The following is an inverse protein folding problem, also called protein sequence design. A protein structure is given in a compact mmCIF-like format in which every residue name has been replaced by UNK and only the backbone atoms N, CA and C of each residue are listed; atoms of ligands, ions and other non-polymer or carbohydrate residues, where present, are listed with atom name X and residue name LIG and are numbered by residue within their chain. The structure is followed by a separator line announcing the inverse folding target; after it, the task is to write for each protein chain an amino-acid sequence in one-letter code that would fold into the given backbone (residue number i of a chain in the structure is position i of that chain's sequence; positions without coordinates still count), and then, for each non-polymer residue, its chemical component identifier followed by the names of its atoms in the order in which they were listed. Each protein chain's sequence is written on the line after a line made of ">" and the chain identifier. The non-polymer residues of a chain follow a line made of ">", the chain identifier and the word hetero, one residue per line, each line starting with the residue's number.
data_IF_582286449746
#
_entry.id   IF_582286449746
#
_cell.length_a   1.000
_cell.length_b   1.000
_cell.length_c   1.000
_cell.angle_alpha   90.00
_cell.angle_beta   90.00
_cell.angle_gamma   90.00
#
_symmetry.space_group_name_H-M   'P 1'
#
loop_
_entity.id
_entity.type
_entity.pdbx_description
1 polymer ?
#
# COMPACT_ATOMS: atom_id res chain seq x y z
N UNK A 1 12.88 4.38 7.83
CA UNK A 1 11.62 5.20 7.22
C UNK A 1 10.86 5.91 8.56
N UNK A 2 10.89 7.29 7.88
CA UNK A 2 10.32 8.05 8.83
C UNK A 2 8.72 7.58 8.78
N UNK A 3 8.02 7.55 10.30
CA UNK A 3 6.72 7.24 10.79
C UNK A 3 5.93 8.51 9.88
N UNK A 4 4.98 7.94 9.25
CA UNK A 4 3.92 8.67 8.95
C UNK A 4 3.09 9.62 10.60
N UNK A 5 3.02 11.11 10.13
CA UNK A 5 1.55 11.32 10.89
C UNK A 5 0.36 10.45 10.02
N UNK A 6 -0.45 10.24 11.18
CA UNK A 6 -1.64 9.94 11.23
C UNK A 6 -2.93 11.12 10.56
N UNK A 7 -2.43 12.31 10.62
CA UNK A 7 -3.52 13.38 10.50
C UNK A 7 -2.87 13.86 8.42
N UNK A 8 -1.63 13.19 8.02
CA UNK A 8 -0.86 13.32 6.78
C UNK A 8 -2.35 12.45 5.70
N UNK A 9 -2.39 11.30 6.27
CA UNK A 9 -2.99 9.97 5.76
C UNK A 9 -4.09 10.36 4.64
N UNK A 10 -5.23 11.05 5.27
CA UNK A 10 -6.28 11.48 4.20
C UNK A 10 -6.21 12.18 3.19
N UNK A 11 -4.86 13.47 3.51
CA UNK A 11 -4.63 13.97 2.49
C UNK A 11 -4.03 13.04 1.03
N UNK A 12 -3.62 12.02 1.29
CA UNK A 12 -3.07 11.09 0.29
C UNK A 12 -3.53 10.39 -0.11
N UNK A 13 -4.61 9.89 0.35
CA UNK A 13 -5.67 9.03 -0.63
C UNK A 13 -6.85 9.98 -1.18
N UNK A 14 -6.96 9.41 -2.27
CA UNK A 14 -8.35 10.12 -3.14
C UNK A 14 -9.31 10.01 -2.57
N UNK A 15 -10.46 10.74 -3.19
CA UNK A 15 -11.66 10.30 -2.77
C UNK A 15 -12.24 9.50 -3.51
N UNK A 16 -12.10 9.07 -4.16
CA UNK A 16 -12.46 7.52 -5.25
C UNK A 16 -11.80 6.32 -4.73
N UNK A 17 -10.82 6.56 -3.42
CA UNK A 17 -10.34 5.22 -3.54
C UNK A 17 -10.98 4.21 -3.25
N UNK A 18 -10.20 2.89 -3.73
CA UNK A 18 -10.48 1.76 -3.76
C UNK A 18 -9.40 0.55 -3.20
N UNK A 19 -9.68 -0.16 -2.67
CA UNK A 19 -8.15 -1.19 -2.14
C UNK A 19 -9.09 -2.39 -2.16
N UNK A 20 -8.08 -3.91 -2.52
CA UNK A 20 -8.58 -4.87 -2.43
C UNK A 20 -7.26 -5.35 -1.35
N UNK A 21 -7.72 -5.92 -0.21
CA UNK A 21 -6.78 -5.78 0.98
C UNK A 21 -6.28 -7.61 0.30
N UNK A 22 -4.93 -7.91 1.08
CA UNK A 22 -4.16 -9.35 0.77
C UNK A 22 -5.28 -10.38 1.66
N UNK A 23 -6.37 -9.85 2.46
CA UNK A 23 -7.19 -10.63 3.14
C UNK A 23 -8.76 -11.12 1.96
N UNK A 24 -8.57 -10.80 1.29
CA UNK A 24 -9.48 -10.57 0.37
C UNK A 24 -10.54 -9.35 0.65
N UNK A 25 -10.34 -8.61 1.55
CA UNK A 25 -11.74 -7.62 1.97
C UNK A 25 -11.54 -6.06 1.22
N UNK A 26 -12.50 -5.62 0.58
CA UNK A 26 -12.63 -4.59 -0.21
C UNK A 26 -12.53 -3.40 0.78
N UNK A 27 -12.02 -1.99 0.33
CA UNK A 27 -11.91 -1.05 1.17
C UNK A 27 -12.29 0.10 0.39
N UNK A 28 -13.08 1.00 1.10
CA UNK A 28 -13.27 2.39 0.06
C UNK A 28 -12.49 3.17 1.40
N UNK A 29 -12.45 4.68 0.97
CA UNK A 29 -11.80 5.94 1.55
C UNK A 29 -12.49 5.77 2.88
N UNK A 30 -13.42 6.15 3.27
CA UNK A 30 -13.83 6.30 4.31
C UNK A 30 -13.51 5.12 5.75
N UNK A 31 -13.38 3.55 4.57
CA UNK A 31 -13.18 2.64 6.11
C UNK A 31 -11.72 2.54 5.97
N UNK A 32 -10.96 2.90 5.13
CA UNK A 32 -9.50 2.91 5.36
C UNK A 32 -9.07 3.89 5.75
N UNK A 33 -9.42 5.36 5.62
CA UNK A 33 -9.12 6.13 6.96
C UNK A 33 -9.30 5.80 8.27
N UNK A 34 -10.91 5.21 8.46
CA UNK A 34 -10.84 4.52 10.25
C UNK A 34 -9.94 3.97 10.46
N UNK A 35 -9.33 2.68 9.66
CA UNK A 35 -8.55 2.26 9.99
C UNK A 35 -7.01 2.50 10.71
N UNK A 36 -6.67 3.31 9.54
CA UNK A 36 -5.12 3.86 9.77
C UNK A 36 -5.07 4.84 10.65
N UNK A 37 -6.66 5.14 10.84
CA UNK A 37 -6.68 6.22 12.27
C UNK A 37 -6.41 5.44 13.69
N UNK A 38 -6.86 4.41 13.61
CA UNK A 38 -6.80 3.18 14.82
C UNK A 38 -5.55 2.22 14.92
N UNK A 39 -5.00 1.89 13.76
CA UNK A 39 -4.17 0.88 13.72
C UNK A 39 -2.69 1.35 14.13
N UNK A 40 -2.20 0.28 15.08
CA UNK A 40 -0.89 0.36 15.80
C UNK A 40 -0.18 0.70 14.88
N UNK A 41 1.27 0.85 15.20
CA UNK A 41 2.52 1.74 14.07
C UNK A 41 3.12 -0.32 14.16
N UNK A 42 3.37 -0.14 12.65
CA UNK A 42 3.63 -1.76 12.26
C UNK A 42 4.91 -1.80 11.76
N UNK A 43 5.68 -2.76 12.04
CA UNK A 43 7.29 -3.56 11.35
C UNK A 43 6.56 -3.75 10.27
N UNK A 44 7.11 -2.91 9.06
CA UNK A 44 6.97 -3.19 7.57
C UNK A 44 8.26 -2.49 6.66
N UNK A 45 8.68 -3.44 6.32
CA UNK A 45 9.93 -3.54 5.50
C UNK A 45 9.63 -3.56 3.63
N UNK A 46 9.93 -3.13 3.29
CA UNK A 46 9.40 -2.94 1.57
C UNK A 46 10.72 -3.55 0.90
N UNK A 47 10.66 -4.12 -0.10
CA UNK A 47 11.51 -4.23 -0.99
C UNK A 47 11.06 -4.53 -2.62
N UNK A 48 12.02 -4.50 -3.77
CA UNK A 48 11.61 -4.48 -5.08
C UNK A 48 10.76 -3.43 -5.37
N UNK A 49 11.22 -2.23 -4.74
CA UNK A 49 10.26 -1.08 -5.10
C UNK A 49 10.37 -0.51 -6.68
N UNK A 50 9.38 -0.69 -7.21
CA UNK A 50 9.46 0.03 -8.70
C UNK A 50 8.17 0.91 -8.50
N UNK A 51 8.83 2.30 -9.72
CA UNK A 51 7.66 3.16 -9.98
C UNK A 51 7.70 3.41 -11.42
N UNK A 52 6.72 3.31 -12.07
CA UNK A 52 6.63 3.22 -13.54
C UNK A 52 5.28 4.58 -13.99
N UNK A 53 5.89 5.18 -14.42
CA UNK A 53 4.50 6.20 -15.25
C UNK A 53 3.88 5.86 -16.09
N UNK A 54 2.83 6.05 -15.85
CA UNK A 54 2.10 5.20 -17.04
C UNK A 54 1.65 6.50 -17.80
N UNK A 55 1.00 7.68 -18.01
CA UNK A 55 0.97 9.21 -18.08
C UNK A 55 2.21 10.35 -17.22
N UNK A 56 1.33 11.59 -17.66
CA UNK A 56 1.94 12.77 -17.11
C UNK A 56 1.48 12.76 -15.40
N UNK A 57 0.26 12.14 -15.21
CA UNK A 57 -0.66 12.10 -14.27
C UNK A 57 -0.70 10.36 -13.72
N UNK A 58 -0.17 9.95 -13.75
CA UNK A 58 -0.62 8.37 -13.63
C UNK A 58 0.69 7.38 -13.03
N UNK A 59 0.95 7.21 -12.13
CA UNK A 59 2.02 6.43 -11.86
C UNK A 59 1.21 4.97 -11.50
N UNK A 60 1.92 3.86 -11.76
CA UNK A 60 2.03 2.40 -10.94
C UNK A 60 3.02 2.35 -10.17
N UNK A 61 2.96 1.82 -8.66
CA UNK A 61 3.90 2.10 -8.13
C UNK A 61 3.65 0.04 -7.83
N UNK A 62 4.85 -0.59 -7.75
CA UNK A 62 4.64 -1.96 -6.93
C UNK A 62 5.95 -2.12 -6.25
N UNK A 63 5.70 -3.30 -5.26
CA UNK A 63 6.90 -3.11 -4.19
C UNK A 63 6.29 -4.64 -3.38
N UNK A 64 7.38 -5.50 -3.04
CA UNK A 64 6.80 -6.48 -1.76
C UNK A 64 6.96 -5.68 0.01
N UNK A 65 6.03 -6.04 0.13
CA UNK A 65 6.18 -5.68 2.05
C UNK A 65 6.35 -7.09 2.94
N UNK A 66 7.01 -6.37 3.82
CA UNK A 66 7.21 -7.76 4.73
C UNK A 66 6.76 -7.64 6.17
N UNK A 67 5.56 -7.92 6.66
CA UNK A 67 5.42 -7.12 7.97
C UNK A 67 5.77 -8.15 8.86
N UNK A 68 5.83 -7.67 9.88
CA UNK A 68 6.70 -8.43 11.53
C UNK A 68 5.96 -7.94 12.54
N UNK A 69 5.46 -9.19 13.56
CA UNK A 69 5.11 -8.80 14.77
C UNK A 69 5.45 -9.99 15.64
N UNK A 70 6.15 -10.06 17.07
CA UNK A 70 6.45 -10.89 17.76
C UNK A 70 5.62 -12.16 17.45
N UNK A 71 6.07 -13.29 17.70
CA UNK A 71 5.62 -14.16 17.94
C UNK A 71 4.70 -14.88 16.91
N UNK A 72 4.93 -14.48 16.04
CA UNK A 72 4.03 -15.32 14.34
C UNK A 72 4.93 -15.07 13.39
N UNK A 73 4.90 -15.24 12.40
CA UNK A 73 5.66 -15.65 11.15
C UNK A 73 5.73 -13.78 10.68
N UNK A 74 6.29 -13.88 9.68
CA UNK A 74 6.68 -12.62 8.83
C UNK A 74 5.53 -12.83 7.60
N UNK A 75 4.88 -12.00 7.81
CA UNK A 75 4.12 -11.97 6.21
C UNK A 75 4.27 -10.87 5.22
N UNK A 76 4.49 -11.93 4.29
CA UNK A 76 5.20 -11.21 2.82
C UNK A 76 3.53 -10.92 1.78
N UNK A 77 3.69 -9.66 1.31
CA UNK A 77 2.58 -9.45 0.10
C UNK A 77 3.62 -8.59 -0.85
N UNK A 78 2.84 -8.78 -2.17
CA UNK A 78 3.15 -8.24 -3.77
C UNK A 78 1.83 -6.82 -3.32
N UNK A 79 2.52 -5.72 -3.48
CA UNK A 79 1.66 -4.93 -3.25
C UNK A 79 1.79 -3.76 -4.61
N UNK A 80 0.80 -3.36 -5.13
CA UNK A 80 0.24 -2.88 -5.82
C UNK A 80 -0.30 -1.18 -5.98
N UNK A 81 0.18 -0.25 -6.06
CA UNK A 81 -0.77 0.81 -6.06
C UNK A 81 -0.64 1.61 -7.45
N UNK A 82 -1.82 2.72 -7.80
CA UNK A 82 -2.32 3.16 -9.05
C UNK A 82 -2.65 4.84 -7.94
N UNK A 83 -1.50 5.79 -8.49
CA UNK A 83 -1.30 6.84 -7.62
C UNK A 83 -1.66 7.89 -8.86
N UNK A 84 -2.37 9.10 -8.48
CA UNK A 84 -2.92 9.77 -9.13
C UNK A 84 -2.52 11.65 -9.28
N UNK A 85 -2.14 12.37 -10.27
CA UNK A 85 -2.20 13.39 -10.05
C UNK A 85 -3.44 14.46 -10.31
N UNK A 86 -3.65 15.06 -9.62
CA UNK A 86 -4.89 16.39 -9.25
C UNK A 86 -4.59 16.84 -8.60
N UNK A 87 -4.91 18.40 -9.43
CA UNK A 87 -5.03 19.54 -8.75
C UNK A 87 -3.48 20.10 -8.06
N UNK A 88 -2.30 19.32 -8.71
CA UNK A 88 -1.67 19.68 -8.43
C UNK A 88 -0.85 18.69 -7.34
N UNK A 89 -1.69 17.70 -6.90
CA UNK A 89 -1.13 16.97 -6.29
C UNK A 89 -1.16 15.03 -6.57
N UNK A 90 -0.60 14.48 -5.94
CA UNK A 90 -0.33 12.97 -6.26
C UNK A 90 -1.31 12.19 -5.22
N UNK A 91 -2.08 11.26 -5.22
CA UNK A 91 -3.06 10.88 -4.09
C UNK A 91 -3.09 9.22 -4.67
N UNK A 92 -2.70 8.27 -3.90
CA UNK A 92 -3.18 6.83 -3.97
C UNK A 92 -4.57 6.94 -4.55
N UNK A 93 -4.92 5.88 -5.08
CA UNK A 93 -6.30 6.12 -5.93
C UNK A 93 -6.96 4.33 -5.87
N UNK A 94 -5.63 4.17 -6.16
CA UNK A 94 -6.23 2.16 -5.99
C UNK A 94 -5.16 1.40 -5.17
N UNK A 95 -4.78 0.60 -4.67
CA UNK A 95 -4.46 0.20 -3.51
C UNK A 95 -4.59 -1.81 -3.93
N UNK A 96 -3.64 -2.44 -3.85
CA UNK A 96 -3.74 -3.82 -3.96
C UNK A 96 -3.12 -4.91 -3.28
N UNK A 97 -3.18 -6.01 -1.83
CA UNK A 97 -1.85 -6.74 -1.69
C UNK A 97 -2.82 -8.41 -2.23
N UNK A 98 -1.33 -9.00 -2.42
CA UNK A 98 -1.62 -10.68 -2.70
C UNK A 98 -0.60 -11.06 -1.87
N UNK A 99 -0.82 -12.13 -1.43
CA UNK A 99 0.09 -12.93 -0.11
C UNK A 99 1.28 -13.41 -1.57
N UNK A 100 2.60 -13.05 -1.08
CA UNK A 100 3.76 -13.41 -1.26
C UNK A 100 3.98 -15.41 -1.00
N UNK A 101 4.13 -15.82 -1.82
CA UNK A 101 5.49 -17.25 -1.72
C UNK A 101 6.54 -16.59 -1.41
N UNK A 102 6.98 -17.60 -0.31
CA UNK A 102 7.75 -17.28 0.82
C UNK A 102 8.91 -18.07 0.21
N UNK A 103 10.52 -17.83 -0.07
CA UNK A 103 11.55 -18.73 -0.84
C UNK A 103 11.21 -19.06 -2.51
N UNK A 104 9.80 -18.44 -2.87
CA UNK A 104 9.71 -18.46 -4.45
C UNK A 104 10.98 -18.37 -5.54
N UNK A 105 11.69 -19.00 -6.08
CA UNK A 105 12.80 -18.46 -6.99
C UNK A 105 12.43 -16.99 -7.82
N UNK A 106 14.19 -16.98 -7.95
CA UNK A 106 13.62 -15.41 -8.29
C UNK A 106 13.12 -14.94 -9.52
N UNK A 107 12.24 -14.81 -10.63
CA UNK A 107 11.64 -14.77 -12.11
C UNK A 107 11.19 -16.46 -12.11
N UNK A 108 10.28 -17.08 -11.33
CA UNK A 108 9.43 -18.25 -11.47
C UNK A 108 8.17 -18.06 -11.80
#
# INVERSE_FOLDING_TARGET
>A
MARRSPAAFPSLIDADFEEFGASGRRWDRPAIVALLAEAPPADVTIEAFTAAPLTGHVVLVTYRSIARAPGVPARHAWRSSVWVRRDGRWRIRFHQGTPAIVGEPGGA
#
